data_IF_305921079349
#
_entry.id   IF_305921079349
#
_cell.length_a   1.000
_cell.length_b   1.000
_cell.length_c   1.000
_cell.angle_alpha   90.00
_cell.angle_beta   90.00
_cell.angle_gamma   90.00
#
_symmetry.space_group_name_H-M   'P 1'
#
loop_
_entity.id
_entity.type
_entity.pdbx_description
1 polymer ?
#
# COMPACT_ATOMS: atom_id res chain seq x y z
N UNK A 1 8.44 3.28 -4.78
CA UNK A 1 8.90 3.13 -3.44
C UNK A 1 8.92 4.17 -2.68
N UNK A 2 7.68 3.89 -1.37
CA UNK A 2 7.69 4.88 -0.21
C UNK A 2 7.23 6.26 -0.93
N UNK A 3 6.91 6.68 -1.99
CA UNK A 3 6.22 7.55 -2.43
C UNK A 3 4.53 8.57 -1.23
N UNK A 4 3.59 7.24 -1.44
CA UNK A 4 2.65 7.49 -1.02
C UNK A 4 3.18 7.83 0.74
N UNK A 5 3.49 7.11 1.39
CA UNK A 5 4.22 7.42 2.74
C UNK A 5 4.62 8.84 2.94
N UNK A 6 5.58 9.25 2.09
CA UNK A 6 6.33 10.74 1.99
C UNK A 6 5.15 11.54 1.25
N UNK A 7 4.93 11.16 0.72
CA UNK A 7 3.41 12.28 0.89
C UNK A 7 2.44 12.56 1.59
N UNK A 8 2.10 11.38 2.35
CA UNK A 8 1.19 11.52 3.50
C UNK A 8 1.97 12.50 4.68
N UNK A 9 3.54 12.23 4.35
CA UNK A 9 3.96 13.19 5.55
C UNK A 9 3.79 14.65 5.26
N UNK A 10 3.64 15.05 4.54
CA UNK A 10 3.72 16.98 3.93
C UNK A 10 2.16 16.91 4.91
N UNK A 11 1.12 16.11 5.25
CA UNK A 11 -0.07 16.52 5.95
C UNK A 11 -0.04 15.80 7.62
N UNK A 12 0.65 14.78 7.33
CA UNK A 12 0.94 14.16 8.11
C UNK A 12 2.11 13.88 9.63
N UNK A 13 2.10 14.31 10.77
CA UNK A 13 3.31 14.60 11.51
C UNK A 13 4.02 13.30 11.72
N UNK A 14 3.74 11.74 11.67
CA UNK A 14 4.18 10.71 12.02
C UNK A 14 3.77 9.58 10.88
N UNK A 15 4.81 9.08 10.11
CA UNK A 15 4.12 7.80 9.22
C UNK A 15 4.71 7.05 8.90
N UNK A 16 4.54 5.54 9.23
CA UNK A 16 5.34 4.54 9.25
C UNK A 16 4.91 3.66 7.92
N UNK A 17 5.72 3.28 7.16
CA UNK A 17 5.76 2.96 5.87
C UNK A 17 6.13 1.63 6.12
N UNK A 18 5.61 0.40 6.29
CA UNK A 18 5.45 -1.09 6.01
C UNK A 18 5.71 -1.69 4.46
N UNK A 19 6.73 -2.58 4.49
CA UNK A 19 6.65 -3.27 3.09
C UNK A 19 7.52 -4.62 2.99
N UNK A 20 6.85 -5.57 2.77
CA UNK A 20 7.59 -7.51 2.99
C UNK A 20 8.86 -7.30 2.08
N UNK A 21 9.07 -6.08 1.32
CA UNK A 21 10.12 -6.33 0.31
C UNK A 21 11.49 -5.29 1.23
N UNK A 22 12.34 -6.26 1.91
CA UNK A 22 13.18 -5.13 2.06
C UNK A 22 13.99 -4.88 1.01
N UNK A 23 14.29 -4.89 0.01
CA UNK A 23 14.86 -3.93 -1.85
C UNK A 23 13.98 -2.84 -1.26
N UNK A 24 12.70 -2.84 -1.67
CA UNK A 24 12.15 -1.69 -1.35
C UNK A 24 11.62 -0.71 -0.36
N UNK A 25 11.54 -1.39 0.71
CA UNK A 25 12.55 -0.55 2.24
C UNK A 25 14.06 0.11 1.89
N UNK A 26 15.05 -0.41 0.92
CA UNK A 26 16.57 0.15 0.97
C UNK A 26 15.92 0.95 0.28
N UNK A 27 14.90 1.06 -0.78
CA UNK A 27 15.36 2.11 -1.95
C UNK A 27 14.33 3.14 -1.51
N UNK A 28 12.90 2.94 -0.55
CA UNK A 28 12.29 4.31 0.33
C UNK A 28 13.02 4.88 0.91
N UNK A 29 14.29 4.35 2.04
CA UNK A 29 15.29 5.11 2.54
C UNK A 29 16.21 5.89 2.02
N UNK A 30 16.53 5.12 0.56
CA UNK A 30 17.51 6.10 0.01
C UNK A 30 16.54 7.15 -0.65
N UNK A 31 15.40 7.08 -1.32
CA UNK A 31 15.18 8.85 -1.23
C UNK A 31 14.81 9.45 -0.64
N UNK A 32 13.92 8.88 0.97
CA UNK A 32 14.11 9.88 1.98
C UNK A 32 15.46 10.49 2.45
N UNK A 33 16.54 10.19 2.47
CA UNK A 33 17.53 10.59 2.80
C UNK A 33 18.03 11.40 2.14
N UNK A 34 18.31 11.11 0.56
CA UNK A 34 18.83 11.74 -0.36
C UNK A 34 18.27 12.79 -1.65
N UNK A 35 16.54 13.04 -1.54
CA UNK A 35 15.78 12.92 -1.90
C UNK A 35 15.49 12.53 -3.96
N UNK A 36 16.52 11.60 -4.33
CA UNK A 36 16.22 10.62 -5.18
C UNK A 36 16.77 9.39 -5.45
N UNK A 37 16.45 8.52 -6.14
CA UNK A 37 17.04 7.31 -6.28
C UNK A 37 17.21 6.92 -7.98
N UNK A 38 18.55 6.41 -8.17
CA UNK A 38 19.04 6.26 -9.56
C UNK A 38 18.66 4.65 -9.70
N UNK A 39 18.09 4.54 -11.17
CA UNK A 39 17.54 3.01 -11.18
C UNK A 39 18.09 2.93 -12.83
N UNK A 40 17.62 1.95 -13.66
CA UNK A 40 17.41 1.26 -15.11
C UNK A 40 16.30 1.34 -15.25
N UNK A 41 15.70 2.07 -16.56
CA UNK A 41 14.69 2.29 -16.83
C UNK A 41 14.51 1.30 -18.55
N UNK A 42 14.00 0.18 -18.27
CA UNK A 42 14.11 -0.78 -19.58
C UNK A 42 13.53 -0.14 -20.31
N UNK A 43 14.12 0.05 -21.37
CA UNK A 43 14.17 0.80 -23.20
C UNK A 43 13.09 -0.36 -24.01
N UNK A 44 13.18 -1.92 -24.46
CA UNK A 44 13.47 -2.36 -25.00
C UNK A 44 14.42 -3.89 -24.99
N UNK A 45 13.57 -5.20 -25.37
CA UNK A 45 14.43 -5.98 -24.71
C UNK A 45 15.42 -6.14 -23.38
N UNK A 46 17.11 -6.14 -23.09
CA UNK A 46 17.43 -5.75 -22.65
C UNK A 46 18.13 -4.61 -22.26
N UNK A 47 17.62 -3.75 -23.13
CA UNK A 47 18.75 -2.32 -23.12
C UNK A 47 17.56 -1.76 -22.10
N UNK A 48 18.60 -1.25 -20.83
CA UNK A 48 18.38 -0.28 -19.80
C UNK A 48 18.71 1.15 -20.19
N UNK A 49 18.34 2.40 -19.77
CA UNK A 49 19.02 3.57 -19.26
C UNK A 49 18.73 4.33 -17.84
N UNK A 50 19.49 4.62 -17.64
CA UNK A 50 19.62 5.46 -16.46
C UNK A 50 18.90 6.60 -16.12
N UNK A 51 17.78 6.09 -15.16
CA UNK A 51 16.99 7.45 -14.76
C UNK A 51 16.52 7.30 -13.23
N UNK A 52 16.01 8.49 -12.55
CA UNK A 52 16.03 8.94 -11.67
C UNK A 52 14.06 9.02 -11.22
N UNK A 53 14.04 8.54 -9.74
CA UNK A 53 12.70 9.18 -9.14
C UNK A 53 13.01 10.19 -8.10
N UNK A 54 12.60 11.24 -8.44
CA UNK A 54 13.15 12.48 -7.41
C UNK A 54 12.03 12.74 -6.10
N UNK A 55 12.11 12.82 -5.49
CA UNK A 55 10.93 13.99 -4.45
C UNK A 55 11.37 15.23 -4.08
N UNK A 56 10.35 16.11 -3.72
CA UNK A 56 10.39 17.47 -3.86
C UNK A 56 11.56 18.12 -2.41
N UNK A 57 12.16 18.32 -2.40
CA UNK A 57 13.10 19.12 -1.06
C UNK A 57 12.18 19.58 0.38
N UNK A 58 10.89 19.98 -0.19
CA UNK A 58 10.15 20.76 0.88
C UNK A 58 9.35 19.61 1.73
N UNK A 59 9.11 18.73 1.04
CA UNK A 59 8.36 17.32 1.72
C UNK A 59 9.49 16.74 3.26
N UNK A 60 8.70 16.89 4.38
CA UNK A 60 9.53 16.74 5.69
C UNK A 60 9.77 15.30 5.83
N UNK A 61 10.58 15.14 4.91
CA UNK A 61 11.06 13.48 4.70
C UNK A 61 11.42 12.82 6.31
N UNK A 62 11.83 13.29 6.97
CA UNK A 62 12.14 13.00 8.63
C UNK A 62 10.54 12.16 9.30
N UNK A 63 9.47 13.00 9.47
CA UNK A 63 8.58 12.49 9.25
C UNK A 63 7.55 10.95 9.30
N UNK A 64 8.96 10.11 8.12
CA UNK A 64 8.24 8.49 7.97
C UNK A 64 9.37 8.21 8.50
N UNK A 65 8.67 6.54 8.99
CA UNK A 65 9.68 5.26 9.28
C UNK A 65 9.50 4.31 8.28
N UNK A 66 10.89 4.17 7.90
CA UNK A 66 9.93 3.02 7.46
C UNK A 66 10.77 1.70 7.55
N UNK A 67 9.80 0.21 7.85
CA UNK A 67 10.28 -0.63 8.04
C UNK A 67 10.04 -1.70 7.39
N UNK A 68 10.74 -3.01 7.55
CA UNK A 68 10.29 -4.47 6.42
C UNK A 68 9.68 -4.92 7.59
N UNK A 69 8.13 -5.25 6.58
CA UNK A 69 7.37 -5.99 7.87
C UNK A 69 5.92 -7.45 6.76
N UNK A 70 5.77 -8.34 7.32
CA UNK A 70 4.73 -8.71 6.91
C UNK A 70 3.31 -8.12 7.53
N UNK A 71 2.75 -7.59 6.69
CA UNK A 71 1.53 -7.17 6.86
C UNK A 71 0.25 -7.93 7.88
N UNK A 72 0.94 -9.16 7.95
CA UNK A 72 -0.36 -10.41 8.87
C UNK A 72 0.35 -10.89 9.87
N UNK A 73 1.86 -10.70 9.94
CA UNK A 73 2.80 -11.09 11.12
C UNK A 73 3.32 -9.34 11.84
N UNK A 74 2.35 -7.81 11.83
CA UNK A 74 3.01 -6.88 12.61
C UNK A 74 3.45 -7.47 14.03
N UNK A 75 4.29 -6.38 14.49
CA UNK A 75 4.86 -6.65 15.44
C UNK A 75 3.68 -5.77 16.94
N UNK A 76 3.39 -6.57 17.96
CA UNK A 76 2.66 -5.70 18.45
C UNK A 76 2.91 -4.31 19.22
N UNK A 77 4.10 -3.79 19.00
CA UNK A 77 4.17 -2.96 19.72
C UNK A 77 4.40 -1.69 19.03
N UNK A 78 3.69 -1.70 17.34
CA UNK A 78 3.43 -1.00 16.55
C UNK A 78 2.59 -0.13 16.70
N UNK A 79 1.46 -0.38 17.79
CA UNK A 79 0.79 0.47 18.04
C UNK A 79 -0.67 0.37 17.27
N UNK A 80 -1.24 1.28 17.53
CA UNK A 80 -2.51 1.90 16.97
C UNK A 80 -2.37 2.99 16.11
N UNK A 81 -3.28 3.00 14.97
CA UNK A 81 -3.13 4.58 14.03
C UNK A 81 -4.52 5.52 14.10
N UNK A 82 -4.48 6.76 13.76
CA UNK A 82 -5.61 7.49 13.09
C UNK A 82 -5.73 7.16 11.65
N UNK A 83 -5.01 6.95 10.93
CA UNK A 83 -4.72 6.28 9.53
C UNK A 83 -4.25 5.43 9.52
N UNK A 84 -5.11 4.76 8.80
CA UNK A 84 -4.18 3.07 7.60
C UNK A 84 -4.72 2.73 6.28
N UNK A 85 -3.29 3.27 5.49
CA UNK A 85 -3.30 3.02 4.73
C UNK A 85 -2.85 1.73 3.81
N UNK A 86 -4.01 1.15 3.20
CA UNK A 86 -3.75 -0.65 2.48
C UNK A 86 -3.72 -0.70 1.02
N UNK A 87 -2.54 0.17 0.51
CA UNK A 87 -2.15 0.49 -0.98
C UNK A 87 -2.31 -1.03 -1.93
N UNK A 88 -2.94 -1.68 -2.41
CA UNK A 88 -3.14 -2.61 -3.62
C UNK A 88 -2.45 -3.60 -3.36
N UNK A 89 -2.81 -4.23 -1.79
CA UNK A 89 -2.27 -4.90 -0.74
C UNK A 89 -3.04 -6.14 -0.42
N UNK A 90 -4.56 -6.18 -0.78
CA UNK A 90 -5.07 -7.68 -0.14
C UNK A 90 -5.19 -8.40 -1.31
N UNK A 91 -5.10 -8.34 -2.04
CA UNK A 91 -4.89 -9.20 -3.55
C UNK A 91 -3.10 -9.89 -3.67
N UNK A 92 -2.79 -9.36 -2.51
CA UNK A 92 -1.16 -9.89 -2.67
C UNK A 92 -0.87 -10.23 -1.20
N UNK A 93 -1.90 -10.80 -0.41
CA UNK A 93 -1.99 -11.71 1.25
C UNK A 93 -2.26 -12.79 0.80
N UNK A 94 -1.46 -14.05 1.75
CA UNK A 94 -1.72 -15.44 1.48
C UNK A 94 -2.85 -15.53 2.51
N UNK A 95 -3.69 -14.67 3.44
CA UNK A 95 -4.94 -14.92 4.17
C UNK A 95 -5.72 -13.10 4.16
N UNK A 96 -6.04 -13.34 2.83
CA UNK A 96 -7.04 -11.60 2.84
C UNK A 96 -7.55 -11.61 4.13
N UNK A 97 -8.97 -12.73 4.21
CA UNK A 97 -9.65 -12.43 5.27
C UNK A 97 -8.83 -11.94 6.61
N UNK A 98 -8.29 -12.74 7.12
CA UNK A 98 -7.75 -12.47 8.44
C UNK A 98 -6.79 -10.94 8.24
N UNK A 99 -6.06 -10.58 7.14
CA UNK A 99 -6.21 -9.11 7.22
C UNK A 99 -7.33 -8.28 7.65
N UNK A 100 -8.29 -8.50 7.09
CA UNK A 100 -9.38 -7.61 6.97
C UNK A 100 -9.84 -7.42 8.61
N UNK A 101 -10.17 -9.25 8.88
CA UNK A 101 -10.78 -9.09 10.02
C UNK A 101 -10.19 -9.22 11.61
N UNK A 102 -8.84 -9.73 11.48
CA UNK A 102 -8.15 -9.59 12.75
C UNK A 102 -6.74 -8.38 12.94
N UNK A 103 -6.59 -8.39 11.77
CA UNK A 103 -5.18 -7.23 11.81
C UNK A 103 -5.92 -5.17 11.13
N UNK A 104 -6.34 -5.27 10.42
CA UNK A 104 -7.05 -3.88 10.39
C UNK A 104 -7.58 -3.29 11.61
N UNK A 105 -8.61 -4.23 12.11
CA UNK A 105 -8.99 -3.85 13.26
C UNK A 105 -8.03 -3.78 14.49
N UNK A 106 -6.94 -3.87 15.02
CA UNK A 106 -5.80 -3.50 15.65
C UNK A 106 -5.22 -2.52 15.60
N UNK A 107 -4.89 -2.55 14.40
CA UNK A 107 -4.25 -1.06 13.41
C UNK A 107 -5.14 0.17 13.77
N UNK A 108 -5.96 0.08 13.42
CA UNK A 108 -6.80 1.77 13.33
C UNK A 108 -7.69 1.65 15.16
N UNK A 109 -7.14 2.63 15.72
CA UNK A 109 -8.12 3.91 16.87
C UNK A 109 -9.04 3.42 16.45
N UNK A 110 -10.47 3.36 17.38
CA UNK A 110 -11.83 3.95 17.65
C UNK A 110 -12.07 5.24 16.99
N UNK A 111 -12.85 5.52 15.77
CA UNK A 111 -12.83 6.30 15.30
C UNK A 111 -11.86 6.98 14.21
N UNK A 112 -10.81 6.13 13.81
CA UNK A 112 -10.21 6.16 12.92
C UNK A 112 -10.31 5.67 11.65
N UNK A 113 -9.32 6.01 10.23
CA UNK A 113 -10.04 5.76 9.19
C UNK A 113 -8.69 4.98 8.62
N UNK A 114 -9.57 3.62 7.85
CA UNK A 114 -8.97 2.92 6.61
C UNK A 114 -9.01 3.31 5.31
N UNK A 115 -7.99 3.67 4.84
CA UNK A 115 -8.18 3.69 3.08
C UNK A 115 -7.71 2.11 2.14
N UNK A 116 -8.24 1.32 1.97
CA UNK A 116 -7.83 0.44 0.93
C UNK A 116 -8.62 0.39 -0.23
N UNK A 117 -7.45 0.33 -1.30
CA UNK A 117 -7.49 0.18 -2.32
C UNK A 117 -6.72 -1.43 -2.99
N UNK A 118 -7.35 -1.35 -4.21
CA UNK A 118 -6.96 -3.13 -4.54
C UNK A 118 -7.82 -2.97 -6.33
N UNK A 119 -7.18 -3.53 -6.90
CA UNK A 119 -7.23 -3.58 -8.55
C UNK A 119 -8.27 -5.29 -8.95
N UNK A 120 -7.72 -5.80 -7.71
CA UNK A 120 -8.37 -7.32 -7.22
C UNK A 120 -7.56 -8.06 -8.35
N UNK A 121 -6.41 -7.93 -8.92
CA UNK A 121 -5.45 -8.76 -9.89
C UNK A 121 -5.24 -10.00 -9.01
N UNK A 122 -5.70 -10.83 -8.10
CA UNK A 122 -5.05 -12.09 -8.04
C UNK A 122 -4.29 -13.05 -7.93
N UNK A 123 -3.76 -13.52 -7.63
CA UNK A 123 -2.31 -14.23 -8.34
C UNK A 123 -2.24 -15.27 -7.78
N UNK A 124 -1.98 -16.32 -8.06
CA UNK A 124 -2.30 -17.39 -6.90
C UNK A 124 -0.33 -17.62 -6.46
N UNK A 125 0.43 -16.34 -7.09
CA UNK A 125 1.84 -16.66 -6.70
C UNK A 125 2.01 -16.40 -5.30
N UNK A 126 0.84 -15.29 -4.58
CA UNK A 126 0.60 -14.58 -3.47
C UNK A 126 -0.56 -14.88 -2.45
N UNK A 127 -1.71 -15.52 -2.95
CA UNK A 127 -2.75 -15.99 -2.52
C UNK A 127 -3.25 -17.32 -3.41
N UNK A 128 -3.22 -18.50 -2.61
CA UNK A 128 -3.87 -19.57 -2.76
C UNK A 128 -5.06 -19.14 -3.71
N UNK A 129 -5.58 -19.66 -4.80
CA UNK A 129 -7.13 -20.07 -5.37
C UNK A 129 -7.88 -19.85 -4.66
N UNK A 130 -7.84 -21.06 -3.46
CA UNK A 130 -9.22 -20.96 -2.22
C UNK A 130 -9.33 -20.25 -1.69
N UNK A 131 -8.84 -18.94 -1.31
CA UNK A 131 -8.64 -17.93 -0.26
C UNK A 131 -8.56 -16.93 -1.09
N UNK A 132 -9.24 -16.56 -2.58
CA UNK A 132 -9.41 -14.87 -3.07
C UNK A 132 -10.58 -14.90 -2.75
N UNK A 133 -11.20 -13.74 -2.83
CA UNK A 133 -12.30 -13.22 -2.45
C UNK A 133 -13.06 -13.51 -3.63
N UNK A 134 -14.25 -13.92 -3.14
CA UNK A 134 -15.32 -14.36 -4.53
C UNK A 134 -16.07 -12.82 -4.32
N UNK A 135 -16.31 -12.35 -5.42
CA UNK A 135 -17.26 -10.49 -5.28
C UNK A 135 -16.11 -9.96 -4.09
N UNK A 136 -14.72 -9.40 -4.68
CA UNK A 136 -14.16 -9.02 -3.47
C UNK A 136 -14.31 -8.00 -2.87
N UNK A 137 -15.76 -6.83 -3.20
CA UNK A 137 -16.07 -5.52 -2.69
C UNK A 137 -17.31 -6.05 -1.51
N UNK A 138 -17.91 -7.14 -2.41
CA UNK A 138 -19.06 -8.19 -1.17
C UNK A 138 -18.36 -8.30 0.01
N UNK A 139 -17.27 -9.44 -0.40
CA UNK A 139 -16.81 -9.85 0.83
C UNK A 139 -15.59 -8.72 1.55
N UNK A 140 -15.31 -7.94 1.18
CA UNK A 140 -14.38 -7.23 1.90
C UNK A 140 -15.72 -6.40 2.81
N UNK A 141 -16.83 -5.67 2.94
CA UNK A 141 -17.67 -5.24 3.13
C UNK A 141 -18.14 -5.79 4.45
N UNK A 142 -18.59 -7.23 3.71
CA UNK A 142 -19.10 -8.35 5.42
C UNK A 142 -17.92 -8.72 6.05
N UNK A 143 -16.61 -8.84 5.69
CA UNK A 143 -15.54 -8.88 6.83
C UNK A 143 -15.19 -7.40 7.70
N UNK A 144 -15.38 -6.48 7.25
CA UNK A 144 -14.52 -4.72 7.69
C UNK A 144 -15.97 -4.36 8.54
N UNK A 145 -17.52 -4.73 8.08
CA UNK A 145 -19.10 -4.82 8.76
C UNK A 145 -18.99 -4.77 10.33
N UNK A 146 -18.51 -5.61 10.76
CA UNK A 146 -18.25 -5.63 12.47
C UNK A 146 -17.42 -4.24 13.05
N UNK A 147 -17.12 -4.34 12.46
CA UNK A 147 -15.68 -3.42 13.00
C UNK A 147 -15.44 -1.91 12.50
N UNK A 148 -16.08 -1.54 10.99
CA UNK A 148 -16.30 -0.78 10.46
C UNK A 148 -17.26 -0.60 9.69
N UNK A 149 -17.46 0.92 9.70
CA UNK A 149 -18.75 1.47 8.71
C UNK A 149 -17.76 2.36 7.28
N UNK A 150 -18.45 1.86 6.36
CA UNK A 150 -18.05 2.37 4.72
C UNK A 150 -18.12 3.59 4.81
N UNK A 151 -17.65 4.41 4.93
CA UNK A 151 -17.67 6.10 4.07
C UNK A 151 -18.00 6.37 3.08
N UNK A 152 -17.02 5.70 1.84
CA UNK A 152 -16.67 5.98 0.40
C UNK A 152 -16.16 5.07 -0.43
N UNK A 153 -16.31 4.43 -1.48
CA UNK A 153 -16.46 4.15 -2.28
C UNK A 153 -16.15 4.48 -3.66
N UNK A 154 -14.86 4.22 -4.94
CA UNK A 154 -14.80 4.67 -6.31
C UNK A 154 -13.86 4.00 -6.61
N UNK A 155 -13.96 3.93 -8.13
CA UNK A 155 -12.74 3.44 -8.92
C UNK A 155 -11.43 4.80 -8.69
N UNK A 156 -10.44 4.58 -8.46
CA UNK A 156 -9.44 5.17 -8.98
C UNK A 156 -8.62 4.75 -10.19
N UNK A 157 -8.33 5.43 -11.35
CA UNK A 157 -7.59 5.10 -12.07
C UNK A 157 -5.81 4.97 -11.59
N UNK A 158 -4.82 4.35 -12.05
CA UNK A 158 -3.96 4.60 -12.37
C UNK A 158 -2.58 3.95 -13.25
N UNK A 159 -1.80 4.47 -13.29
CA UNK A 159 -1.17 4.25 -14.74
C UNK A 159 0.94 3.16 -13.95
N UNK A 160 1.28 2.03 -14.55
CA UNK A 160 2.36 1.62 -14.22
C UNK A 160 2.98 1.65 -15.68
N UNK A 161 3.88 2.00 -15.68
CA UNK A 161 4.88 2.14 -16.61
C UNK A 161 5.97 0.76 -16.34
N UNK A 162 5.83 -0.55 -17.30
CA UNK A 162 6.74 -1.41 -17.41
C UNK A 162 8.11 -1.23 -17.61
N UNK A 163 7.97 -0.90 -19.38
CA UNK A 163 9.43 0.30 -20.03
C UNK A 163 8.85 1.25 -20.73
N UNK A 164 9.73 1.88 -21.52
CA UNK A 164 9.47 3.15 -22.17
C UNK A 164 8.25 2.84 -23.29
N UNK A 165 7.99 2.05 -23.27
CA UNK A 165 6.60 2.08 -24.66
C UNK A 165 5.25 1.00 -24.02
N UNK A 166 5.62 0.89 -22.88
CA UNK A 166 4.12 -0.38 -22.70
C UNK A 166 3.65 0.65 -20.80
N UNK A 167 3.06 0.68 -21.12
CA UNK A 167 1.86 0.87 -19.96
C UNK A 167 0.57 -0.15 -19.61
N UNK A 168 0.61 -0.80 -17.91
CA UNK A 168 -0.41 -0.97 -17.93
C UNK A 168 -1.69 0.15 -17.26
N UNK A 169 -2.45 0.29 -17.80
CA UNK A 169 -3.53 1.24 -17.51
C UNK A 169 -4.74 0.55 -16.42
N UNK A 170 -4.96 0.88 -15.23
CA UNK A 170 -5.82 0.15 -14.36
C UNK A 170 -6.61 0.89 -13.60
N UNK A 171 -7.71 -0.25 -13.48
CA UNK A 171 -8.39 0.58 -11.78
C UNK A 171 -8.35 0.28 -10.99
N UNK A 172 -8.31 0.64 -9.86
CA UNK A 172 -8.34 0.01 -8.09
C UNK A 172 -9.83 0.46 -7.68
N UNK A 173 -10.42 -0.18 -7.20
CA UNK A 173 -11.51 0.03 -6.17
C UNK A 173 -11.10 0.41 -4.75
N UNK A 174 -11.65 1.94 -4.70
CA UNK A 174 -11.06 2.71 -3.55
C UNK A 174 -12.07 2.63 -2.02
N UNK A 175 -11.90 2.27 -1.08
CA UNK A 175 -12.94 2.11 -0.15
C UNK A 175 -12.30 2.97 1.20
N UNK A 176 -13.14 3.59 2.01
CA UNK A 176 -12.53 4.68 2.83
C UNK A 176 -13.51 4.18 3.73
N UNK A 177 -12.88 3.38 5.01
CA UNK A 177 -13.93 2.63 6.20
C UNK A 177 -13.61 3.72 7.55
N UNK A 178 -14.52 4.00 8.49
CA UNK A 178 -14.09 4.31 9.74
C UNK A 178 -14.36 3.24 10.58
N UNK A 179 -13.15 2.92 11.45
CA UNK A 179 -13.42 2.18 12.95
C UNK A 179 -14.73 2.70 13.80
N UNK A 180 -15.63 1.50 13.91
CA UNK A 180 -16.58 2.16 15.10
C UNK A 180 -15.94 1.79 16.74
#
# INVERSE_FOLDING_TARGET
MGRSSLELARKIPDVVGIDYSKSFIRAAKKIQSTGKLRFNLLEEGVITRPSFATFSTTTPRKRTTFRSGDALHLPTDLGSFDVVLAANLIDRLPEPKRFLKQILPRLVKPGGIVLLTSPYTWSSEFTPRSRWLKDSFSTIRLALRPSFRLLHRQDLPFLLREHRRKFQFTFADATIWQRL
#
